data_IF_389345250690
#
_entry.id   IF_389345250690
#
_cell.length_a   1.000
_cell.length_b   1.000
_cell.length_c   1.000
_cell.angle_alpha   90.00
_cell.angle_beta   90.00
_cell.angle_gamma   90.00
#
_symmetry.space_group_name_H-M   'P 1'
#
loop_
_entity.id
_entity.type
_entity.pdbx_description
1 polymer ?
#
# COMPACT_ATOMS: atom_id res chain seq x y z
N UNK A 1 5.59 -9.01 15.89
CA UNK A 1 5.93 -7.69 14.78
C UNK A 1 6.51 -6.56 15.77
N UNK A 2 5.72 -5.64 16.70
CA UNK A 2 5.87 -4.75 17.54
C UNK A 2 7.10 -4.63 18.71
N UNK A 3 7.24 -5.78 19.24
CA UNK A 3 8.20 -5.52 20.42
C UNK A 3 9.50 -4.95 19.81
N UNK A 4 10.03 -4.90 18.72
CA UNK A 4 11.37 -4.13 18.49
C UNK A 4 10.91 -2.78 18.49
N UNK A 5 9.93 -2.47 18.31
CA UNK A 5 9.33 -0.96 18.11
C UNK A 5 8.97 -0.34 19.35
N UNK A 6 9.41 -0.76 20.46
CA UNK A 6 8.43 -0.50 21.86
C UNK A 6 7.44 0.07 21.23
N UNK A 7 6.45 -0.30 20.73
CA UNK A 7 4.81 -0.08 20.11
C UNK A 7 4.14 -0.13 21.52
N UNK A 8 3.53 1.13 21.66
CA UNK A 8 2.05 1.42 22.86
C UNK A 8 0.97 1.30 21.95
N UNK A 9 0.25 0.46 21.87
CA UNK A 9 -1.46 0.50 21.90
C UNK A 9 -2.27 0.85 22.77
N UNK A 10 -2.83 2.28 22.10
CA UNK A 10 -3.45 3.48 22.82
C UNK A 10 -4.79 2.57 22.39
N UNK A 11 -6.35 2.68 23.79
CA UNK A 11 -7.49 2.54 23.25
C UNK A 11 -8.23 3.99 23.31
N UNK A 12 -9.09 3.92 22.36
CA UNK A 12 -10.34 4.82 21.96
C UNK A 12 -11.50 4.82 23.07
N UNK A 13 -11.40 3.75 24.25
CA UNK A 13 -12.28 3.58 25.07
C UNK A 13 -12.59 4.55 25.94
N UNK A 14 -11.44 4.96 26.67
CA UNK A 14 -11.59 6.04 27.28
C UNK A 14 -11.39 7.23 26.95
N UNK A 15 -11.61 7.82 26.28
CA UNK A 15 -11.78 8.79 25.53
C UNK A 15 -13.54 9.31 25.45
N UNK A 16 -13.97 10.13 26.31
CA UNK A 16 -15.21 11.28 26.90
C UNK A 16 -15.84 11.21 25.33
N UNK A 17 -16.92 10.42 24.74
CA UNK A 17 -17.54 11.00 23.89
C UNK A 17 -18.21 12.75 23.89
N UNK A 18 -18.35 13.42 24.93
CA UNK A 18 -18.95 14.32 25.18
C UNK A 18 -17.73 15.45 24.61
N UNK A 19 -16.36 15.32 24.80
CA UNK A 19 -15.39 16.28 23.89
C UNK A 19 -15.58 16.12 22.01
N UNK A 20 -15.70 14.91 21.59
CA UNK A 20 -15.90 14.46 20.33
C UNK A 20 -17.26 14.96 20.19
N UNK A 21 -18.21 15.21 20.70
CA UNK A 21 -19.65 15.63 20.30
C UNK A 21 -19.86 17.37 20.34
N UNK A 22 -18.83 17.48 21.60
CA UNK A 22 -18.72 18.97 21.77
C UNK A 22 -18.08 19.93 20.42
N UNK A 23 -17.09 19.55 19.80
CA UNK A 23 -16.43 19.69 18.69
C UNK A 23 -17.08 19.51 17.44
N UNK A 24 -18.00 18.28 17.14
CA UNK A 24 -19.05 18.53 16.38
C UNK A 24 -20.10 19.31 16.40
N UNK A 25 -20.70 19.80 17.64
CA UNK A 25 -21.40 20.43 17.84
C UNK A 25 -21.50 22.06 17.71
N UNK A 26 -20.03 22.84 17.83
CA UNK A 26 -19.24 23.51 17.57
C UNK A 26 -18.82 24.20 16.04
N UNK A 27 -18.94 22.58 15.46
CA UNK A 27 -18.21 22.80 14.09
C UNK A 27 -16.74 22.81 13.46
N UNK A 28 -15.65 22.21 14.79
CA UNK A 28 -14.52 22.78 15.00
C UNK A 28 -13.92 21.17 14.82
N UNK A 29 -12.46 21.21 14.21
CA UNK A 29 -11.66 20.05 14.18
C UNK A 29 -12.07 19.47 12.74
N UNK A 30 -12.06 17.84 12.74
CA UNK A 30 -12.50 17.02 11.77
C UNK A 30 -14.03 17.25 11.39
N UNK A 31 -14.83 18.40 12.13
CA UNK A 31 -16.52 18.52 11.92
C UNK A 31 -16.30 19.90 11.00
N UNK A 32 -15.44 20.78 10.96
CA UNK A 32 -15.26 21.73 9.87
C UNK A 32 -15.22 21.30 8.55
N UNK A 33 -16.27 21.36 7.55
CA UNK A 33 -16.89 21.06 6.44
C UNK A 33 -17.99 20.31 6.12
N UNK A 34 -17.88 19.55 4.94
CA UNK A 34 -18.94 18.91 4.20
C UNK A 34 -18.10 17.37 4.20
N UNK A 35 -19.27 16.52 4.68
CA UNK A 35 -19.09 15.28 5.18
C UNK A 35 -18.70 14.94 6.46
N UNK A 36 -18.97 15.67 7.63
CA UNK A 36 -19.37 15.43 9.64
C UNK A 36 -19.38 14.35 9.65
N UNK A 37 -20.31 13.26 9.06
CA UNK A 37 -20.44 12.25 10.07
C UNK A 37 -19.51 11.17 9.87
N UNK A 38 -18.94 11.02 8.46
CA UNK A 38 -17.73 9.95 8.59
C UNK A 38 -16.35 10.24 9.44
N UNK A 39 -16.26 11.15 10.02
CA UNK A 39 -15.30 11.68 10.32
C UNK A 39 -15.36 11.73 12.35
N UNK A 40 -16.28 10.79 12.40
CA UNK A 40 -16.52 10.25 14.26
C UNK A 40 -15.06 9.40 14.45
N UNK A 41 -14.72 8.40 13.90
CA UNK A 41 -13.41 7.71 14.44
C UNK A 41 -12.45 8.22 14.50
N UNK A 42 -12.09 9.38 12.92
CA UNK A 42 -10.69 9.92 13.11
C UNK A 42 -10.66 11.04 14.32
N UNK A 43 -11.88 11.37 14.29
CA UNK A 43 -12.00 12.80 15.48
C UNK A 43 -11.96 12.14 17.38
N UNK A 44 -12.29 10.38 17.34
CA UNK A 44 -11.90 9.72 18.61
C UNK A 44 -10.50 9.21 18.36
N UNK A 45 -9.91 8.93 17.29
CA UNK A 45 -8.32 8.68 17.52
C UNK A 45 -7.60 9.75 17.53
N UNK A 46 -8.12 10.70 17.30
CA UNK A 46 -6.93 12.15 17.43
C UNK A 46 -7.39 13.25 19.08
N UNK A 47 -8.10 12.36 19.41
CA UNK A 47 -8.62 12.70 20.44
C UNK A 47 -7.67 11.86 21.50
N UNK A 48 -7.77 10.59 21.33
CA UNK A 48 -6.83 9.91 22.21
C UNK A 48 -5.57 10.19 21.90
N UNK A 49 -4.83 10.84 21.18
CA UNK A 49 -3.56 11.21 20.97
C UNK A 49 -3.25 12.68 21.14
N UNK A 50 -3.92 13.21 21.48
CA UNK A 50 -3.74 14.60 21.98
C UNK A 50 -2.83 14.83 23.31
N UNK A 51 -3.11 14.22 24.47
CA UNK A 51 -2.31 14.18 25.51
C UNK A 51 -1.09 13.33 25.33
N UNK A 52 -0.70 12.63 24.56
CA UNK A 52 0.45 12.50 24.35
C UNK A 52 1.45 13.29 23.62
N UNK A 53 1.29 14.36 23.49
CA UNK A 53 1.84 15.02 22.44
C UNK A 53 2.19 16.44 23.77
N UNK A 54 2.97 16.49 24.08
CA UNK A 54 3.55 17.13 25.14
C UNK A 54 5.42 18.09 24.95
N UNK A 55 5.39 18.87 25.17
CA UNK A 55 7.21 19.77 25.05
C UNK A 55 7.90 18.55 25.43
N UNK A 56 8.19 17.58 26.14
CA UNK A 56 9.13 16.47 26.47
C UNK A 56 8.62 15.74 25.22
N UNK A 57 7.98 14.97 24.71
CA UNK A 57 7.13 13.85 24.03
C UNK A 57 6.30 14.73 22.66
N UNK A 58 7.43 15.69 22.00
CA UNK A 58 6.30 15.97 20.69
C UNK A 58 6.34 14.43 19.33
N UNK A 59 4.76 14.73 19.37
CA UNK A 59 4.38 13.35 18.34
C UNK A 59 4.32 13.57 17.10
N UNK A 60 4.78 12.86 16.18
CA UNK A 60 4.59 12.68 14.74
C UNK A 60 3.20 11.61 14.87
N UNK A 61 2.81 12.11 13.81
CA UNK A 61 1.23 11.16 12.99
C UNK A 61 1.81 11.04 11.76
N UNK A 62 1.95 9.50 11.64
CA UNK A 62 1.97 9.30 10.02
C UNK A 62 0.83 8.97 9.17
N UNK A 63 -0.03 9.28 8.47
CA UNK A 63 -0.81 9.30 7.44
C UNK A 63 -1.31 10.47 6.73
N UNK A 64 -1.35 9.51 5.23
CA UNK A 64 -2.32 10.18 4.26
C UNK A 64 -3.55 10.28 4.18
N UNK A 65 -4.04 10.06 5.18
CA UNK A 65 -5.55 11.02 5.68
C UNK A 65 -5.15 12.80 5.24
N UNK A 66 -6.07 12.96 4.84
CA UNK A 66 -5.82 14.36 4.73
C UNK A 66 -6.54 15.08 5.96
N UNK A 67 -7.25 14.38 6.18
CA UNK A 67 -8.40 14.70 7.49
C UNK A 67 -8.02 15.65 8.99
N UNK A 68 -6.57 14.83 8.77
CA UNK A 68 -5.59 15.11 9.93
C UNK A 68 -4.61 16.63 10.33
N UNK A 69 -5.10 16.80 8.82
CA UNK A 69 -3.56 18.11 8.50
C UNK A 69 -4.35 19.52 8.96
N UNK A 70 -6.05 19.41 9.03
CA UNK A 70 -6.28 20.83 9.67
C UNK A 70 -6.32 21.13 11.27
N UNK A 71 -6.98 19.94 11.64
CA UNK A 71 -7.15 19.60 13.47
C UNK A 71 -5.19 19.77 13.71
N UNK A 72 -4.51 18.94 13.27
CA UNK A 72 -2.89 18.97 14.29
C UNK A 72 -2.33 21.17 14.63
N UNK A 73 -2.78 21.48 13.66
CA UNK A 73 -2.05 23.03 13.53
C UNK A 73 -2.83 23.36 14.63
N UNK A 74 -4.12 23.32 15.44
CA UNK A 74 -4.40 23.52 16.66
C UNK A 74 -3.23 22.72 17.67
N UNK A 75 -3.01 21.82 17.85
CA UNK A 75 -2.50 21.01 19.15
C UNK A 75 -1.01 21.73 18.87
N UNK A 76 -0.16 21.96 19.97
CA UNK A 76 1.25 22.28 19.75
C UNK A 76 1.77 20.92 20.32
N UNK A 77 2.87 20.79 19.65
CA UNK A 77 4.22 19.66 19.53
C UNK A 77 3.64 18.42 19.33
N UNK A 78 2.57 18.71 17.80
CA UNK A 78 2.09 17.97 17.14
C UNK A 78 2.39 17.86 15.84
N UNK A 79 2.95 17.00 14.96
CA UNK A 79 3.14 17.33 13.68
C UNK A 79 2.56 16.29 12.89
N UNK A 80 2.27 16.37 11.82
CA UNK A 80 1.47 15.33 10.81
C UNK A 80 2.43 15.01 9.59
N UNK A 81 3.02 13.92 8.93
CA UNK A 81 3.63 13.63 7.55
C UNK A 81 2.74 12.91 7.02
N UNK A 82 2.76 12.59 6.01
CA UNK A 82 1.74 11.62 5.03
C UNK A 82 2.55 10.97 4.79
N UNK A 83 3.65 10.22 5.21
CA UNK A 83 4.12 8.76 4.56
C UNK A 83 5.73 8.99 5.47
N UNK A 84 5.72 7.45 5.28
CA UNK A 84 7.36 7.30 6.49
C UNK A 84 8.59 7.65 5.76
N UNK A 85 8.80 7.65 4.24
CA UNK A 85 9.61 8.53 4.10
C UNK A 85 10.18 9.96 4.77
N UNK A 86 8.80 10.54 4.61
CA UNK A 86 8.87 12.12 5.32
C UNK A 86 8.90 11.91 6.48
N UNK A 87 8.92 10.52 7.10
CA UNK A 87 9.39 11.02 9.28
C UNK A 87 11.07 10.50 9.08
N UNK A 88 11.18 9.54 8.44
CA UNK A 88 12.94 9.01 8.40
C UNK A 88 13.27 10.60 7.50
N UNK A 89 13.07 11.66 6.78
CA UNK A 89 13.63 12.96 6.60
C UNK A 89 13.12 13.67 8.02
N UNK A 90 12.51 14.02 8.66
CA UNK A 90 11.63 14.60 10.02
C UNK A 90 12.84 14.21 10.61
N UNK A 91 13.15 13.01 10.75
CA UNK A 91 13.87 12.32 11.87
C UNK A 91 15.48 12.39 11.82
N UNK A 92 15.85 13.19 10.33
CA UNK A 92 17.21 13.27 9.62
C UNK A 92 17.96 11.91 9.57
N UNK A 93 17.69 11.07 9.06
CA UNK A 93 17.77 9.39 8.64
C UNK A 93 18.14 9.41 7.16
N UNK A 94 18.07 10.35 6.22
CA UNK A 94 18.26 10.67 5.16
C UNK A 94 19.89 10.44 4.65
N UNK A 95 20.29 9.51 3.93
CA UNK A 95 21.72 9.37 3.93
C UNK A 95 22.13 10.25 2.01
N UNK A 96 23.11 10.39 2.12
CA UNK A 96 23.59 11.08 0.74
C UNK A 96 24.37 10.66 0.04
N UNK A 97 23.57 10.89 -1.65
CA UNK A 97 23.26 9.97 -2.53
C UNK A 97 23.97 9.35 -3.72
N UNK A 98 25.79 9.02 -4.00
CA UNK A 98 26.33 8.25 -4.70
C UNK A 98 26.23 7.45 -4.69
N UNK A 99 26.80 6.27 -4.22
CA UNK A 99 27.16 5.13 -3.98
C UNK A 99 25.58 3.98 -4.19
N UNK A 100 24.70 4.14 -3.39
CA UNK A 100 23.28 3.75 -3.49
C UNK A 100 23.02 3.48 -4.67
N UNK A 101 23.16 4.28 -5.45
CA UNK A 101 22.27 4.40 -6.95
C UNK A 101 22.88 3.21 -8.05
N UNK A 102 24.31 3.71 -7.86
CA UNK A 102 24.76 2.55 -9.08
C UNK A 102 24.79 1.28 -8.68
N UNK A 103 24.74 0.80 -7.40
CA UNK A 103 24.64 -0.78 -6.58
C UNK A 103 22.68 -0.85 -7.29
N UNK A 104 21.80 -0.05 -7.30
CA UNK A 104 20.67 -0.30 -7.80
C UNK A 104 20.32 -0.78 -9.15
N UNK A 105 21.24 0.17 -9.47
CA UNK A 105 21.42 0.51 -11.34
C UNK A 105 22.11 -1.58 -11.60
N UNK A 106 23.09 -1.37 -11.10
CA UNK A 106 23.59 -2.58 -11.49
C UNK A 106 22.96 -3.99 -10.91
N UNK A 107 22.16 -3.88 -9.98
CA UNK A 107 21.48 -5.23 -9.38
C UNK A 107 19.87 -4.71 -10.22
N UNK A 108 19.88 -4.36 -10.78
CA UNK A 108 18.26 -3.85 -11.79
C UNK A 108 17.77 -5.34 -11.95
N UNK A 109 18.34 -6.44 -12.80
CA UNK A 109 17.69 -7.51 -13.17
C UNK A 109 17.34 -8.58 -11.91
N UNK A 110 17.80 -8.61 -10.65
CA UNK A 110 17.50 -8.87 -9.34
C UNK A 110 16.76 -8.41 -9.26
N UNK A 111 16.34 -6.96 -8.72
CA UNK A 111 15.48 -6.52 -8.51
C UNK A 111 13.64 -7.04 -9.08
N UNK A 112 13.94 -6.91 -10.51
CA UNK A 112 13.42 -7.33 -11.46
C UNK A 112 12.31 -8.40 -10.86
N UNK A 113 13.59 -9.48 -11.02
CA UNK A 113 12.90 -10.97 -10.24
C UNK A 113 12.63 -11.07 -9.32
N UNK A 114 12.94 -10.44 -7.83
CA UNK A 114 12.53 -10.12 -6.49
C UNK A 114 11.20 -9.43 -6.78
N UNK A 115 10.66 -8.69 -8.04
CA UNK A 115 9.47 -8.15 -7.46
C UNK A 115 8.42 -9.19 -8.42
N UNK A 116 8.99 -9.59 -9.68
CA UNK A 116 8.13 -10.56 -9.85
C UNK A 116 7.94 -11.88 -9.11
N UNK A 117 8.54 -12.22 -8.23
CA UNK A 117 8.55 -13.31 -6.81
C UNK A 117 7.47 -12.85 -6.09
N UNK A 118 7.51 -11.34 -5.76
CA UNK A 118 6.63 -10.70 -4.58
C UNK A 118 5.17 -11.00 -5.65
N UNK A 119 4.82 -10.47 -6.59
CA UNK A 119 3.94 -10.09 -7.46
C UNK A 119 2.81 -11.79 -7.71
N UNK A 120 3.69 -12.67 -7.48
CA UNK A 120 3.20 -13.95 -7.50
C UNK A 120 2.57 -14.55 -6.51
N UNK A 121 2.53 -13.83 -5.66
CA UNK A 121 1.81 -14.43 -4.14
C UNK A 121 0.44 -13.39 -4.27
N UNK A 122 0.23 -12.70 -5.26
CA UNK A 122 -0.55 -11.99 -5.60
C UNK A 122 -2.02 -12.65 -6.14
N UNK A 123 -3.11 -12.49 -5.77
CA UNK A 123 -4.71 -12.82 -6.37
C UNK A 123 -4.97 -11.69 -7.25
N UNK A 124 -4.75 -12.66 -8.50
CA UNK A 124 -5.61 -11.91 -9.78
C UNK A 124 -6.79 -12.10 -9.66
N UNK A 125 -8.12 -10.50 -9.83
CA UNK A 125 -9.27 -11.25 -10.02
C UNK A 125 -9.89 -10.72 -11.18
N UNK A 126 -10.45 -11.83 -12.29
CA UNK A 126 -11.51 -10.95 -13.22
C UNK A 126 -12.60 -10.17 -12.82
N UNK A 127 -12.92 -9.27 -13.23
CA UNK A 127 -13.98 -8.35 -12.89
C UNK A 127 -14.97 -8.38 -14.21
N UNK A 128 -15.01 -9.13 -14.95
CA UNK A 128 -16.13 -8.88 -15.69
C UNK A 128 -16.34 -10.00 -16.41
N UNK A 129 -15.58 -11.30 -15.79
CA UNK A 129 -16.41 -12.51 -16.36
C UNK A 129 -16.15 -13.18 -14.77
N UNK A 130 -17.49 -14.34 -15.05
CA UNK A 130 -17.69 -15.02 -14.02
C UNK A 130 -17.04 -16.48 -13.71
N UNK A 131 -16.55 -16.77 -12.82
CA UNK A 131 -15.91 -18.13 -12.54
C UNK A 131 -14.73 -18.07 -13.57
N UNK A 132 -13.99 -16.84 -14.14
CA UNK A 132 -12.69 -16.75 -14.61
C UNK A 132 -11.28 -17.03 -13.58
N UNK A 133 -10.73 -17.94 -13.95
CA UNK A 133 -9.29 -18.11 -13.55
C UNK A 133 -8.35 -17.18 -13.76
N UNK A 134 -7.72 -16.95 -13.10
CA UNK A 134 -6.30 -15.55 -13.75
C UNK A 134 -5.25 -16.18 -12.95
N UNK A 135 -4.34 -16.31 -14.23
CA UNK A 135 -2.75 -16.96 -13.85
C UNK A 135 -1.69 -15.79 -14.33
N UNK A 136 -0.65 -15.60 -13.49
CA UNK A 136 0.55 -14.21 -13.80
C UNK A 136 1.25 -15.86 -14.80
N UNK A 137 1.23 -15.00 -16.06
CA UNK A 137 2.67 -15.94 -17.01
C UNK A 137 3.80 -15.09 -16.76
N UNK A 138 3.96 -13.69 -17.33
CA UNK A 138 5.02 -12.88 -16.62
C UNK A 138 4.96 -11.38 -16.63
N UNK A 139 6.09 -11.10 -16.02
CA UNK A 139 5.99 -9.92 -15.21
C UNK A 139 7.22 -8.95 -16.09
N UNK A 140 7.07 -7.79 -16.50
CA UNK A 140 8.03 -6.71 -17.32
C UNK A 140 8.29 -5.26 -15.86
N UNK A 141 9.09 -4.82 -15.63
CA UNK A 141 9.35 -3.78 -15.12
C UNK A 141 9.41 -2.94 -15.86
N UNK A 142 8.76 -2.03 -15.94
CA UNK A 142 8.46 -0.88 -17.52
C UNK A 142 9.67 0.46 -16.58
N UNK A 143 8.93 0.81 -15.63
CA UNK A 143 10.14 2.23 -14.58
C UNK A 143 9.63 2.03 -13.52
N UNK A 144 10.91 2.09 -12.85
CA UNK A 144 11.13 2.22 -11.40
C UNK A 144 11.25 4.10 -11.58
N UNK A 145 10.43 4.67 -10.34
CA UNK A 145 10.55 5.95 -9.86
C UNK A 145 10.30 6.24 -8.43
N UNK A 146 11.19 7.50 -8.16
CA UNK A 146 10.47 7.99 -6.65
C UNK A 146 11.45 6.93 -5.74
N UNK A 147 12.82 6.85 -5.84
CA UNK A 147 13.50 6.54 -4.74
C UNK A 147 13.51 7.58 -3.36
N UNK A 148 13.47 6.65 -2.24
CA UNK A 148 14.19 7.84 -0.93
C UNK A 148 14.67 6.32 -0.05
N UNK A 149 16.05 7.52 0.27
CA UNK A 149 16.79 5.62 0.89
C UNK A 149 17.40 6.47 2.31
N UNK A 150 17.01 5.45 2.98
CA UNK A 150 17.34 5.40 4.26
C UNK A 150 18.17 5.05 5.24
N UNK A 151 19.08 5.33 6.19
CA UNK A 151 20.05 4.51 6.64
C UNK A 151 19.25 3.88 7.86
N UNK A 152 19.43 2.66 8.49
CA UNK A 152 19.24 2.31 9.78
C UNK A 152 20.16 2.73 10.95
N UNK A 153 19.25 3.00 11.99
CA UNK A 153 20.01 3.17 13.34
C UNK A 153 19.92 1.19 14.05
N UNK A 154 21.38 1.03 14.01
CA UNK A 154 21.53 -0.04 15.20
C UNK A 154 22.74 -0.68 14.71
N UNK A 155 22.48 -2.39 15.36
CA UNK A 155 23.72 -3.10 15.03
C UNK A 155 23.70 -3.68 13.69
N UNK A 156 22.46 -3.80 12.89
CA UNK A 156 22.04 -4.20 11.76
C UNK A 156 22.33 -2.98 10.32
N UNK A 157 23.09 -3.10 9.94
CA UNK A 157 23.69 -1.96 9.39
C UNK A 157 22.78 -2.46 7.41
N UNK A 158 21.91 -2.03 7.73
CA UNK A 158 21.27 -2.08 6.73
C UNK A 158 20.81 -0.50 5.97
N UNK A 159 20.31 -0.67 4.58
CA UNK A 159 20.08 0.74 4.13
C UNK A 159 17.88 0.24 3.23
N UNK A 160 17.64 1.05 3.95
CA UNK A 160 16.26 1.11 3.30
C UNK A 160 15.83 1.49 2.35
N UNK A 161 15.64 1.22 0.95
CA UNK A 161 14.85 1.86 -0.12
C UNK A 161 13.73 1.97 -0.15
N UNK A 162 12.41 2.79 -0.31
CA UNK A 162 11.10 2.74 -0.67
C UNK A 162 11.47 3.39 -2.15
N UNK A 163 10.29 2.83 -3.09
CA UNK A 163 10.65 3.10 -4.65
C UNK A 163 9.21 2.73 -4.95
N UNK A 164 9.06 3.18 -6.28
CA UNK A 164 7.35 3.01 -7.07
C UNK A 164 7.96 2.32 -8.37
N UNK A 165 7.26 1.19 -8.61
CA UNK A 165 7.24 0.71 -10.20
C UNK A 165 6.18 0.40 -10.82
N UNK A 166 6.26 0.38 -12.14
CA UNK A 166 5.11 0.24 -13.59
C UNK A 166 5.26 -1.06 -13.45
N UNK A 167 4.59 -1.87 -13.38
CA UNK A 167 4.94 -3.04 -14.02
C UNK A 167 3.78 -2.96 -15.36
N UNK A 168 4.05 -4.01 -15.85
CA UNK A 168 3.71 -4.72 -16.84
C UNK A 168 3.56 -5.94 -17.03
N UNK A 169 2.50 -6.50 -16.72
CA UNK A 169 1.95 -8.29 -16.58
C UNK A 169 1.50 -8.79 -17.53
N UNK A 170 1.62 -9.84 -17.75
CA UNK A 170 1.22 -10.78 -18.73
C UNK A 170 0.36 -11.96 -18.07
N UNK A 171 -1.04 -12.09 -18.47
CA UNK A 171 -1.87 -13.25 -17.74
C UNK A 171 -2.38 -13.99 -18.83
N UNK A 172 -2.69 -15.21 -18.35
CA UNK A 172 -3.32 -15.76 -18.49
C UNK A 172 -4.92 -16.23 -18.05
N UNK A 173 -5.53 -16.42 -19.11
CA UNK A 173 -7.10 -16.43 -17.97
C UNK A 173 -7.83 -17.72 -19.41
N UNK A 174 -8.84 -18.44 -18.07
CA UNK A 174 -9.72 -19.26 -18.61
C UNK A 174 -11.05 -19.27 -18.15
N UNK A 175 -11.88 -19.23 -18.73
CA UNK A 175 -13.12 -19.04 -17.93
C UNK A 175 -14.59 -20.12 -18.71
N UNK A 176 -15.01 -19.95 -18.45
CA UNK A 176 -16.18 -20.91 -19.01
C UNK A 176 -16.77 -20.36 -20.34
N UNK A 177 -17.54 -21.02 -21.00
CA UNK A 177 -17.73 -20.27 -22.29
C UNK A 177 -19.48 -20.07 -22.28
N UNK A 178 -19.82 -18.67 -21.31
CA UNK A 178 -21.10 -18.30 -20.87
C UNK A 178 -21.93 -18.31 -22.00
N UNK A 179 -21.01 -18.13 -23.32
CA UNK A 179 -22.14 -17.28 -24.47
C UNK A 179 -22.74 -18.59 -25.08
N UNK A 180 -22.02 -19.88 -24.94
CA UNK A 180 -23.11 -21.07 -25.40
C UNK A 180 -23.93 -21.52 -24.51
N UNK A 181 -24.22 -21.42 -22.72
CA UNK A 181 -24.40 -21.53 -21.47
C UNK A 181 -26.29 -21.76 -21.81
N UNK A 182 -26.58 -23.02 -21.30
CA UNK A 182 -27.73 -23.05 -21.13
C UNK A 182 -28.43 -23.03 -20.08
N UNK A 183 -30.02 -21.84 -19.73
CA UNK A 183 -30.12 -21.74 -18.62
C UNK A 183 -30.98 -23.32 -17.96
N UNK A 184 -30.82 -23.52 -17.30
CA UNK A 184 -32.07 -24.57 -16.49
C UNK A 184 -32.85 -24.11 -15.47
N UNK A 185 -34.04 -23.86 -15.99
CA UNK A 185 -35.55 -23.93 -15.14
C UNK A 185 -35.17 -23.91 -14.05
N UNK A 186 -35.63 -25.82 -13.41
CA UNK A 186 -35.10 -25.84 -12.13
C UNK A 186 -34.49 -25.68 -11.02
N UNK A 187 -32.76 -25.41 -11.43
CA UNK A 187 -32.08 -25.17 -10.22
C UNK A 187 -32.03 -23.21 -10.32
N UNK A 188 -32.72 -22.71 -11.62
CA UNK A 188 -32.15 -21.20 -12.01
C UNK A 188 -30.57 -20.72 -12.31
N UNK A 189 -30.15 -21.77 -12.89
CA UNK A 189 -28.55 -21.31 -12.54
C UNK A 189 -28.62 -21.54 -14.64
N UNK A 190 -27.19 -20.64 -15.08
CA UNK A 190 -26.90 -20.83 -15.97
C UNK A 190 -25.60 -21.82 -16.24
N UNK A 191 -25.49 -23.24 -16.84
CA UNK A 191 -25.00 -23.98 -17.54
C UNK A 191 -23.94 -24.16 -18.78
N UNK A 192 -22.79 -23.58 -18.70
CA UNK A 192 -22.08 -23.70 -19.75
C UNK A 192 -21.97 -25.14 -20.13
N UNK A 193 -22.19 -25.39 -21.93
CA UNK A 193 -22.54 -26.56 -22.55
C UNK A 193 -20.84 -27.12 -23.72
N UNK A 194 -20.50 -25.91 -23.59
CA UNK A 194 -18.83 -26.15 -24.30
C UNK A 194 -17.33 -25.88 -23.48
N UNK A 195 -16.58 -26.40 -23.97
CA UNK A 195 -14.91 -26.16 -23.60
C UNK A 195 -14.90 -25.17 -22.83
N UNK A 196 -13.75 -24.68 -21.66
CA UNK A 196 -13.50 -23.61 -21.72
C UNK A 196 -13.13 -22.62 -22.45
N UNK A 197 -13.02 -21.71 -21.87
CA UNK A 197 -12.62 -20.18 -23.26
C UNK A 197 -11.04 -19.75 -22.27
N UNK A 198 -9.61 -20.13 -23.23
CA UNK A 198 -8.73 -19.13 -22.72
C UNK A 198 -7.91 -18.32 -23.20
N UNK A 199 -7.20 -17.51 -23.20
CA UNK A 199 -6.28 -16.48 -23.64
C UNK A 199 -5.67 -15.56 -23.07
N UNK A 200 -4.59 -14.63 -23.11
CA UNK A 200 -3.77 -13.99 -22.74
C UNK A 200 -4.15 -12.50 -22.89
N UNK A 201 -3.78 -11.59 -21.69
CA UNK A 201 -3.91 -10.53 -21.90
C UNK A 201 -2.71 -9.92 -20.71
N UNK A 202 -2.77 -8.31 -21.26
CA UNK A 202 -1.55 -7.41 -20.62
C UNK A 202 -2.52 -6.26 -19.60
N UNK A 203 -1.72 -6.74 -18.21
CA UNK A 203 -2.49 -5.66 -17.40
C UNK A 203 -1.13 -4.70 -16.69
N UNK A 204 -1.57 -3.23 -16.76
CA UNK A 204 -0.18 -2.36 -15.76
C UNK A 204 -0.74 -2.81 -14.55
N UNK A 205 0.41 -2.51 -13.34
CA UNK A 205 0.13 -2.85 -12.14
C UNK A 205 0.99 -1.03 -11.47
N UNK A 206 0.60 -0.73 -11.03
CA UNK A 206 1.25 0.26 -10.16
C UNK A 206 1.67 -0.26 -8.99
N UNK A 207 3.29 -0.12 -8.14
CA UNK A 207 3.23 -0.65 -6.90
C UNK A 207 4.29 0.36 -6.19
N UNK A 208 4.05 0.21 -5.19
CA UNK A 208 4.64 1.28 -4.27
C UNK A 208 5.58 -0.19 -3.31
N UNK A 209 6.81 -0.19 -3.53
CA UNK A 209 7.41 -1.11 -3.08
C UNK A 209 9.12 -0.57 -1.41
N UNK A 210 9.32 -1.10 -0.78
CA UNK A 210 10.42 -1.23 0.03
C UNK A 210 11.69 -2.04 -0.14
N UNK A 211 12.44 -2.34 -0.35
CA UNK A 211 13.72 -2.81 -0.43
C UNK A 211 14.48 -2.50 0.71
N UNK A 212 15.34 -3.70 1.21
CA UNK A 212 16.23 -3.77 2.40
C UNK A 212 17.83 -4.04 1.77
N UNK A 213 18.67 -3.52 2.02
CA UNK A 213 20.05 -3.56 1.09
C UNK A 213 21.08 -3.61 2.49
N UNK A 214 21.97 -4.76 2.45
CA UNK A 214 22.64 -5.28 3.57
C UNK A 214 24.43 -4.58 3.10
N UNK A 215 24.85 -3.90 4.23
CA UNK A 215 25.87 -3.02 4.20
C UNK A 215 27.43 -3.51 4.84
N UNK A 216 28.75 -3.37 3.66
CA UNK A 216 29.84 -3.78 4.46
C UNK A 216 30.33 -3.01 5.48
N UNK A 217 31.24 -3.24 5.87
CA UNK A 217 31.81 -3.02 7.07
C UNK A 217 32.21 -0.97 7.41
N UNK A 218 31.97 -0.63 5.84
CA UNK A 218 32.57 0.22 5.59
C UNK A 218 31.06 1.29 4.96
N UNK A 219 30.17 0.54 5.28
CA UNK A 219 29.04 1.23 4.58
C UNK A 219 27.94 1.15 3.17
N UNK A 220 29.31 0.25 1.95
CA UNK A 220 28.92 -0.26 1.13
C UNK A 220 28.13 -0.64 0.32
N UNK A 221 26.92 -0.70 0.13
CA UNK A 221 25.87 -1.38 -0.34
C UNK A 221 26.54 -3.32 -0.82
N UNK A 222 25.92 -4.13 -0.60
CA UNK A 222 26.12 -5.50 -0.77
C UNK A 222 25.27 -6.51 -1.34
N UNK A 223 24.08 -6.64 -0.91
CA UNK A 223 22.98 -7.35 -1.02
C UNK A 223 21.74 -6.86 -1.25
N UNK A 224 20.94 -6.78 -1.93
CA UNK A 224 19.71 -6.74 -1.65
C UNK A 224 18.79 -8.30 -0.81
N UNK A 225 18.39 -8.38 0.58
CA UNK A 225 18.52 -8.70 1.60
C UNK A 225 16.54 -9.23 1.14
N UNK A 226 15.66 -8.44 0.97
CA UNK A 226 14.40 -8.61 0.66
C UNK A 226 14.05 -7.32 0.27
N UNK A 227 12.77 -7.59 -0.73
CA UNK A 227 11.68 -6.76 -0.95
C UNK A 227 10.45 -7.02 -1.16
N UNK A 228 9.38 -6.15 -0.52
CA UNK A 228 7.82 -6.36 -0.12
C UNK A 228 7.10 -4.92 -0.61
N UNK A 229 5.74 -5.64 -0.87
CA UNK A 229 4.89 -4.72 -1.71
C UNK A 229 4.31 -3.75 -0.26
N UNK A 230 3.76 -2.75 -0.72
CA UNK A 230 3.07 -1.55 0.41
C UNK A 230 1.43 -1.64 -0.12
N UNK A 231 1.19 -1.90 -1.64
CA UNK A 231 -0.05 -2.19 -1.77
C UNK A 231 -0.82 -3.29 -1.43
N UNK A 232 -2.48 -3.20 -1.80
CA UNK A 232 -3.02 -4.02 -1.21
C UNK A 232 -2.58 -5.25 -2.66
N UNK A 233 -2.65 -6.74 -1.57
CA UNK A 233 -2.25 -7.81 -2.48
C UNK A 233 -3.17 -8.45 -3.92
N UNK A 234 -4.31 -7.24 -4.12
CA UNK A 234 -5.21 -7.70 -5.35
C UNK A 234 -4.92 -7.15 -6.56
N UNK A 235 -4.72 -7.70 -7.79
CA UNK A 235 -4.82 -7.05 -9.01
C UNK A 235 -6.16 -7.00 -9.74
N UNK A 236 -6.68 -6.27 -10.40
CA UNK A 236 -7.78 -6.49 -11.04
C UNK A 236 -7.92 -6.49 -12.54
N UNK A 237 -8.10 -7.63 -12.98
CA UNK A 237 -8.60 -8.25 -14.68
C UNK A 237 -9.39 -7.62 -15.12
N UNK A 238 -9.61 -6.86 -16.32
CA UNK A 238 -10.63 -6.98 -17.22
C UNK A 238 -10.48 -8.05 -18.75
N UNK A 239 -11.06 -8.70 -18.85
CA UNK A 239 -10.84 -9.74 -19.82
C UNK A 239 -11.54 -9.99 -20.94
N UNK A 240 -12.51 -8.86 -21.02
CA UNK A 240 -13.20 -8.22 -22.59
C UNK A 240 -12.79 -6.74 -22.78
N UNK A 241 -12.71 -6.56 -24.34
CA UNK A 241 -12.76 -5.49 -25.05
C UNK A 241 -13.79 -4.86 -24.82
N UNK A 242 -14.87 -5.54 -24.66
CA UNK A 242 -16.63 -4.32 -24.99
C UNK A 242 -16.93 -4.50 -23.65
N UNK A 243 -16.58 -4.34 -22.96
CA UNK A 243 -17.02 -3.79 -21.39
C UNK A 243 -18.61 -4.34 -20.94
N UNK A 244 -19.55 -5.30 -21.54
CA UNK A 244 -20.21 -5.58 -21.48
C UNK A 244 -20.13 -6.62 -20.50
N UNK A 245 -20.68 -6.63 -19.18
CA UNK A 245 -21.18 -7.95 -18.59
C UNK A 245 -21.85 -8.71 -18.92
N UNK A 246 -21.73 -9.82 -19.39
CA UNK A 246 -22.27 -10.92 -19.60
C UNK A 246 -23.00 -11.18 -18.22
N UNK A 247 -24.38 -10.57 -18.27
CA UNK A 247 -25.39 -11.32 -16.90
C UNK A 247 -26.68 -12.18 -17.65
#
# INVERSE_FOLDING_TARGET
MFERLRAKVLSIDNIKPSAVFDAYSADQGFFSGQSKRDQFPDAFIFECLKPEATDQTPLIIVSDDADFVSPSRSVKHLTVLKSIPDLFTELGYEIEEPDIFEFIDGSMDRIRDLLAEELANWEMIATDVEDADVEQDWVEVETLHSFSVFGQIGDDRSILVVAKADLKVGVNYTHPDWATATYDSEDKVLIPTMEDVSGETEVRVDVDFSMTIAVDELGKPVEIESVTFRNDRFVYVALSEDGYPYK
#
